data_IF_310363830807
#
_entry.id   IF_310363830807
#
_cell.length_a   1.000
_cell.length_b   1.000
_cell.length_c   1.000
_cell.angle_alpha   90.00
_cell.angle_beta   90.00
_cell.angle_gamma   90.00
#
_symmetry.space_group_name_H-M   'P 1'
#
loop_
_entity.id
_entity.type
_entity.pdbx_description
1 polymer ?
#
# COMPACT_ATOMS: atom_id res chain seq x y z
N UNK A 1 18.58 6.39 3.20
CA UNK A 1 17.42 6.70 4.10
C UNK A 1 16.04 6.80 2.84
N UNK A 2 15.47 4.98 2.74
CA UNK A 2 14.79 5.15 2.15
C UNK A 2 13.20 5.14 3.19
N UNK A 3 12.33 6.56 2.96
CA UNK A 3 11.44 6.49 3.34
C UNK A 3 9.94 6.32 3.30
N UNK A 4 10.20 5.39 1.92
CA UNK A 4 8.45 4.83 1.38
C UNK A 4 9.38 3.33 1.19
N UNK A 5 7.89 2.26 1.90
CA UNK A 5 7.54 1.18 1.67
C UNK A 5 7.29 0.91 0.18
N UNK A 6 8.11 0.38 -0.26
CA UNK A 6 7.81 -0.58 -1.80
C UNK A 6 6.67 -1.27 -1.69
N UNK A 7 5.73 -0.49 -2.66
CA UNK A 7 4.04 -1.12 -3.65
C UNK A 7 3.73 -0.83 -2.20
N UNK A 8 3.21 -0.02 -0.79
CA UNK A 8 2.37 0.40 -0.13
C UNK A 8 2.58 1.70 -0.07
N UNK A 9 0.96 2.34 -0.10
CA UNK A 9 0.36 3.95 0.38
C UNK A 9 -0.97 4.03 1.05
N UNK A 10 -0.93 5.54 0.87
CA UNK A 10 -2.30 5.65 1.38
C UNK A 10 -3.05 6.49 0.39
N UNK A 11 -4.81 5.36 0.26
CA UNK A 11 -5.54 6.45 -0.54
C UNK A 11 -5.77 7.85 -0.24
N UNK A 12 -5.53 8.40 -1.58
CA UNK A 12 -5.69 10.10 -1.48
C UNK A 12 -6.88 10.22 -1.82
N UNK A 13 -7.33 9.68 -2.89
CA UNK A 13 -8.41 9.82 -4.20
C UNK A 13 -8.91 8.22 -3.98
N UNK A 14 -10.37 8.63 -3.90
CA UNK A 14 -11.23 7.11 -3.94
C UNK A 14 -11.56 7.09 -5.33
N UNK A 15 -12.68 6.27 -5.41
CA UNK A 15 -13.96 6.42 -6.34
C UNK A 15 -14.17 5.35 -6.28
N UNK A 16 -16.02 4.71 -6.72
CA UNK A 16 -16.86 4.12 -5.81
C UNK A 16 -16.75 2.68 -6.42
N UNK A 17 -15.75 2.33 -7.52
CA UNK A 17 -15.43 1.12 -7.47
C UNK A 17 -14.65 0.17 -5.76
N UNK A 18 -13.80 1.14 -5.55
CA UNK A 18 -13.16 1.17 -4.35
C UNK A 18 -13.71 1.48 -3.04
N UNK A 19 -14.87 1.74 -3.31
CA UNK A 19 -15.41 2.16 -2.11
C UNK A 19 -16.68 1.31 -1.95
N UNK A 20 -16.87 0.16 -3.39
CA UNK A 20 -17.43 -0.98 -3.19
C UNK A 20 -16.87 -2.41 -2.46
N UNK A 21 -15.52 -1.86 -2.61
CA UNK A 21 -14.55 -2.96 -2.15
C UNK A 21 -14.68 -2.44 -0.74
N UNK A 22 -14.78 -1.59 0.11
CA UNK A 22 -14.58 -1.02 1.36
C UNK A 22 -12.90 -0.43 1.60
N UNK A 23 -12.67 -0.13 0.54
CA UNK A 23 -11.47 1.10 0.58
C UNK A 23 -11.99 2.45 0.62
N UNK A 24 -10.95 3.27 1.57
CA UNK A 24 -12.28 3.95 1.27
C UNK A 24 -10.35 5.14 1.70
N UNK A 25 -11.03 6.53 1.54
CA UNK A 25 -9.70 7.38 1.32
C UNK A 25 -8.77 7.52 2.79
N UNK A 26 -7.90 7.18 3.24
CA UNK A 26 -7.38 7.21 4.10
C UNK A 26 -6.71 5.62 4.86
N UNK A 27 -7.14 5.06 3.96
CA UNK A 27 -6.79 3.52 3.55
C UNK A 27 -5.21 3.48 3.39
N UNK A 28 -4.69 2.58 4.24
CA UNK A 28 -3.20 1.69 3.69
C UNK A 28 -3.23 0.64 2.78
N UNK A 29 -2.98 0.79 1.67
CA UNK A 29 -3.41 -0.01 0.07
C UNK A 29 -2.16 -0.69 -0.18
N UNK A 30 -1.80 -2.24 -0.59
CA UNK A 30 -0.80 -2.37 -1.52
C UNK A 30 -1.49 -2.03 -2.89
N UNK A 31 -0.44 -2.21 -4.18
CA UNK A 31 -0.55 -2.17 -5.28
C UNK A 31 0.41 -2.42 -6.01
N UNK A 32 0.02 -3.13 -7.22
CA UNK A 32 0.79 -3.71 -8.26
C UNK A 32 1.98 -2.61 -8.73
N UNK A 33 2.95 -2.72 -9.02
CA UNK A 33 3.93 -1.83 -9.73
C UNK A 33 3.72 -1.52 -11.28
N UNK A 34 4.23 -0.80 -11.85
CA UNK A 34 4.71 -0.58 -13.23
C UNK A 34 3.10 -0.17 -14.22
N UNK A 35 2.14 -0.17 -13.02
CA UNK A 35 0.95 0.68 -13.79
C UNK A 35 0.52 1.75 -13.33
N UNK A 36 1.54 2.57 -12.33
CA UNK A 36 1.42 3.79 -11.78
C UNK A 36 2.10 4.91 -12.99
N UNK A 37 1.50 6.08 -12.64
CA UNK A 37 1.95 7.22 -13.26
C UNK A 37 2.17 8.32 -12.18
N UNK A 38 3.51 8.29 -11.99
CA UNK A 38 4.17 9.53 -11.19
C UNK A 38 3.83 10.81 -11.12
N UNK A 39 3.42 11.65 -10.09
CA UNK A 39 3.70 12.95 -9.95
C UNK A 39 4.39 13.73 -8.67
N UNK A 40 4.77 15.24 -9.23
CA UNK A 40 5.78 15.46 -7.45
C UNK A 40 4.70 16.63 -7.62
N UNK A 41 4.12 16.68 -6.09
CA UNK A 41 3.35 18.21 -6.02
C UNK A 41 3.41 18.34 -4.68
N UNK A 42 3.91 19.27 -4.38
CA UNK A 42 4.35 19.92 -3.03
C UNK A 42 5.44 19.65 -2.60
N UNK A 43 6.59 18.90 -3.20
CA UNK A 43 7.46 17.87 -2.15
C UNK A 43 7.00 16.30 -1.83
N UNK A 44 5.69 15.79 -2.35
CA UNK A 44 4.94 15.01 -1.91
C UNK A 44 4.83 14.06 -3.40
N UNK A 45 5.12 12.60 -3.37
CA UNK A 45 5.26 11.90 -4.33
C UNK A 45 3.91 10.92 -4.36
N UNK A 46 2.52 11.31 -5.73
CA UNK A 46 1.78 10.88 -5.62
C UNK A 46 1.73 9.87 -6.70
N UNK A 47 1.38 8.31 -6.52
CA UNK A 47 0.86 7.43 -7.89
C UNK A 47 -0.47 7.60 -8.42
N UNK A 48 -1.01 7.41 -9.50
CA UNK A 48 -2.03 7.52 -9.98
C UNK A 48 -2.02 5.81 -10.34
N UNK A 49 -2.92 5.51 -10.53
CA UNK A 49 -3.51 3.73 -10.91
C UNK A 49 -4.67 3.78 -11.10
N UNK A 50 -5.02 2.13 -12.45
CA UNK A 50 -5.96 1.87 -12.28
C UNK A 50 -6.11 1.00 -10.70
N UNK A 51 -7.85 1.32 -10.83
CA UNK A 51 -8.43 0.74 -9.47
C UNK A 51 -7.77 -0.90 -9.01
N UNK A 52 -8.13 -1.77 -10.48
CA UNK A 52 -7.87 -2.93 -10.50
C UNK A 52 -6.44 -3.61 -10.06
N UNK A 53 -5.69 -2.28 -10.17
CA UNK A 53 -4.09 -2.62 -9.66
C UNK A 53 -4.03 -2.13 -8.11
N UNK A 54 -4.83 -1.69 -7.45
CA UNK A 54 -4.78 -1.62 -5.63
C UNK A 54 -5.48 -3.12 -5.11
N UNK A 55 -4.61 -3.86 -4.54
CA UNK A 55 -4.88 -5.17 -4.49
C UNK A 55 -4.96 -5.83 -2.86
N UNK A 56 -4.29 -5.18 -2.43
CA UNK A 56 -4.37 -5.00 -0.79
C UNK A 56 -5.41 -4.08 -0.09
N UNK A 57 -6.00 -4.05 0.89
CA UNK A 57 -6.62 -3.27 2.09
C UNK A 57 -5.49 -4.01 3.28
N UNK A 58 -4.87 -2.99 4.04
CA UNK A 58 -3.81 -3.57 4.90
C UNK A 58 -5.62 -3.26 5.98
N UNK A 59 -5.94 -3.93 7.04
CA UNK A 59 -6.71 -3.85 7.90
C UNK A 59 -5.62 -3.47 8.99
N UNK A 60 -6.31 -2.69 10.20
CA UNK A 60 -5.06 -2.73 11.11
C UNK A 60 -4.79 -3.40 12.12
N UNK A 61 -3.91 -4.08 11.67
CA UNK A 61 -3.88 -5.47 12.02
C UNK A 61 -2.83 -5.66 12.96
N UNK A 62 -2.65 -5.84 14.31
CA UNK A 62 -1.63 -5.59 15.44
C UNK A 62 -0.67 -6.74 14.91
N UNK A 63 -0.94 -7.56 13.84
CA UNK A 63 0.01 -8.78 13.81
C UNK A 63 0.88 -8.59 12.73
N UNK A 64 1.76 -7.62 12.71
CA UNK A 64 2.80 -7.68 12.02
C UNK A 64 4.00 -9.13 13.18
N UNK A 65 3.65 -9.93 12.79
CA UNK A 65 4.66 -11.09 13.03
C UNK A 65 6.23 -10.56 13.41
N UNK A 66 6.76 -9.74 14.19
CA UNK A 66 8.32 -9.64 14.21
C UNK A 66 8.67 -10.62 13.56
N UNK A 67 9.92 -10.63 12.81
CA UNK A 67 10.77 -12.03 12.61
C UNK A 67 11.48 -12.06 13.43
N UNK A 68 10.86 -13.50 14.25
CA UNK A 68 11.31 -14.24 15.08
C UNK A 68 12.98 -15.14 14.68
N UNK A 69 13.97 -15.21 14.70
CA UNK A 69 15.06 -15.62 14.13
C UNK A 69 15.31 -17.02 14.82
N UNK A 70 14.60 -18.01 16.00
CA UNK A 70 14.65 -19.44 15.99
C UNK A 70 13.98 -20.08 14.68
N UNK A 71 12.95 -19.36 13.56
CA UNK A 71 12.36 -20.37 12.69
C UNK A 71 13.88 -20.56 11.73
N UNK A 72 15.23 -19.64 11.55
CA UNK A 72 15.80 -19.96 10.63
C UNK A 72 17.11 -20.78 11.28
N UNK A 73 17.07 -21.24 12.50
CA UNK A 73 18.01 -22.35 12.93
C UNK A 73 17.63 -23.89 12.77
N UNK A 74 17.36 -24.58 11.82
CA UNK A 74 17.53 -25.92 11.70
C UNK A 74 18.87 -26.10 11.63
N UNK A 75 19.74 -26.59 12.85
CA UNK A 75 21.14 -26.88 12.45
C UNK A 75 21.83 -27.86 11.34
#
# INVERSE_FOLDING_TARGET
>A
PNKEQHLIGILKIGNSSLEALGINEGDCVGYTPYGEYDFNVENERLYCMKSNDIVIKYGNKEDQEEYNPSWANSG
#
